data_IF_747200269275
#
_entry.id   IF_747200269275
#
_cell.length_a   1.000
_cell.length_b   1.000
_cell.length_c   1.000
_cell.angle_alpha   90.00
_cell.angle_beta   90.00
_cell.angle_gamma   90.00
#
_symmetry.space_group_name_H-M   'P 1'
#
loop_
_entity.id
_entity.type
_entity.pdbx_description
1 polymer ?
#
# COMPACT_ATOMS: atom_id res chain seq x y z
N UNK A 1 20.43 -3.86 -12.57
CA UNK A 1 19.97 -4.82 -10.54
C UNK A 1 20.79 -3.79 -9.74
N UNK A 2 21.86 -3.17 -9.43
CA UNK A 2 22.16 -2.00 -8.51
C UNK A 2 21.46 -1.65 -8.14
N UNK A 3 20.49 -0.78 -8.65
CA UNK A 3 19.28 0.36 -8.24
C UNK A 3 18.45 -0.63 -6.88
N UNK A 4 17.81 -2.05 -7.64
CA UNK A 4 17.49 -2.61 -6.67
C UNK A 4 17.96 -3.25 -5.27
N UNK A 5 19.07 -3.40 -5.24
CA UNK A 5 20.27 -3.19 -3.96
C UNK A 5 20.31 -2.05 -3.49
N UNK A 6 20.44 -0.92 -3.73
CA UNK A 6 20.81 0.42 -3.39
C UNK A 6 18.90 0.65 -2.94
N UNK A 7 17.90 0.16 -3.34
CA UNK A 7 16.63 0.77 -2.76
C UNK A 7 16.49 -0.15 -1.33
N UNK A 8 17.14 -1.41 -1.43
CA UNK A 8 16.69 -2.76 -0.42
C UNK A 8 18.02 -2.18 1.04
N UNK A 9 18.98 -1.49 0.91
CA UNK A 9 19.93 -0.91 1.33
C UNK A 9 19.41 0.21 1.99
N UNK A 10 19.00 1.00 1.34
CA UNK A 10 18.48 2.08 1.84
C UNK A 10 16.67 2.20 2.94
N UNK A 11 16.31 0.95 2.52
CA UNK A 11 14.85 0.83 3.35
C UNK A 11 15.49 0.33 4.30
N UNK A 12 17.10 -0.30 4.67
CA UNK A 12 16.86 -1.62 5.76
C UNK A 12 17.41 -0.30 6.98
N UNK A 13 17.89 0.60 6.70
CA UNK A 13 18.65 1.58 7.51
C UNK A 13 18.03 2.90 8.10
N UNK A 14 17.03 3.76 6.99
CA UNK A 14 15.94 4.62 7.07
C UNK A 14 14.68 4.55 7.55
N UNK A 15 13.83 3.43 6.99
CA UNK A 15 12.89 3.34 6.92
C UNK A 15 12.11 1.73 7.79
N UNK A 16 13.19 0.75 8.29
CA UNK A 16 12.87 -0.58 9.04
C UNK A 16 12.80 -0.18 9.95
N UNK A 17 13.26 0.77 11.33
CA UNK A 17 13.17 1.16 12.31
C UNK A 17 11.39 1.49 12.57
N UNK A 18 11.23 2.31 11.80
CA UNK A 18 9.70 2.97 12.10
C UNK A 18 8.59 2.30 11.95
N UNK A 19 8.52 1.34 10.33
CA UNK A 19 7.63 0.92 10.09
C UNK A 19 7.18 -0.61 10.99
N UNK A 20 8.67 -0.99 11.54
CA UNK A 20 8.71 -2.35 12.10
C UNK A 20 7.44 -1.91 13.68
N UNK A 21 7.83 -1.00 14.03
CA UNK A 21 6.72 -0.33 14.96
C UNK A 21 5.44 -0.74 14.36
N UNK A 22 4.97 0.14 13.53
CA UNK A 22 3.73 0.15 13.13
C UNK A 22 2.86 -1.34 12.94
N UNK A 23 3.97 -2.21 12.32
CA UNK A 23 3.64 -3.51 12.21
C UNK A 23 3.35 -4.69 13.37
N UNK A 24 4.04 -3.54 14.63
CA UNK A 24 3.49 -4.45 15.90
C UNK A 24 2.30 -3.91 16.49
N UNK A 25 2.34 -2.67 16.13
CA UNK A 25 0.51 -2.31 16.43
C UNK A 25 -0.33 -2.49 15.62
N UNK A 26 -0.55 -3.35 14.12
CA UNK A 26 -1.04 -3.51 13.15
C UNK A 26 -1.10 -4.93 13.64
N UNK A 27 -0.29 -6.01 14.19
CA UNK A 27 -0.39 -7.13 13.69
C UNK A 27 -1.63 -7.60 14.95
N UNK A 28 -2.29 -7.18 16.05
CA UNK A 28 -2.78 -7.23 17.25
C UNK A 28 -4.43 -7.18 17.05
N UNK A 29 -4.91 -5.98 15.92
CA UNK A 29 -6.27 -5.45 15.94
C UNK A 29 -6.06 -4.50 14.48
N UNK A 30 -6.30 -5.46 13.55
CA UNK A 30 -6.08 -4.56 12.56
C UNK A 30 -7.38 -3.61 11.79
N UNK A 31 -7.63 -2.74 12.05
CA UNK A 31 -9.14 -1.96 11.54
C UNK A 31 -8.70 -1.18 10.41
N UNK A 32 -8.79 -1.44 9.35
CA UNK A 32 -8.43 -0.56 8.12
C UNK A 32 -10.12 0.48 7.89
N UNK A 33 -9.73 1.63 7.59
CA UNK A 33 -10.31 2.52 7.36
C UNK A 33 -11.43 2.56 5.97
N UNK A 34 -10.76 2.39 5.11
CA UNK A 34 -11.06 1.89 3.59
C UNK A 34 -10.27 0.61 2.64
N UNK A 35 -10.89 0.56 1.45
CA UNK A 35 -10.50 -0.75 0.62
C UNK A 35 -10.14 0.52 -0.56
N UNK A 36 -8.98 0.25 -0.90
CA UNK A 36 -8.60 0.86 -2.41
C UNK A 36 -8.58 -0.12 -3.58
N UNK A 37 -9.27 0.00 -4.58
CA UNK A 37 -9.65 -0.56 -5.93
C UNK A 37 -8.45 0.00 -6.89
N UNK A 38 -7.77 -0.91 -7.21
CA UNK A 38 -6.63 -0.35 -8.59
C UNK A 38 -5.94 -1.19 -9.14
N UNK A 39 -6.02 -0.92 -10.56
CA UNK A 39 -5.21 -1.39 -11.53
C UNK A 39 -3.89 -1.99 -11.29
N UNK A 40 -3.23 -3.04 -11.65
CA UNK A 40 -1.87 -3.66 -11.33
C UNK A 40 -0.56 -2.73 -12.11
N UNK A 41 -0.80 -1.18 -12.07
CA UNK A 41 0.07 -0.18 -13.10
C UNK A 41 1.05 0.18 -11.56
N UNK A 42 2.11 -0.34 -12.02
CA UNK A 42 3.31 -0.09 -11.49
C UNK A 42 3.78 1.85 -11.22
N UNK A 43 2.62 2.59 -11.92
CA UNK A 43 2.97 4.20 -11.86
C UNK A 43 1.75 4.53 -10.53
N UNK A 44 1.19 3.78 -10.08
CA UNK A 44 0.25 4.23 -9.18
C UNK A 44 0.42 3.72 -7.29
N UNK A 45 1.34 3.91 -6.65
CA UNK A 45 1.82 3.58 -5.24
C UNK A 45 0.47 3.98 -4.55
N UNK A 46 -0.34 3.54 -3.85
CA UNK A 46 -1.78 3.81 -3.25
C UNK A 46 -1.02 4.37 -2.15
N UNK A 47 -0.51 3.63 -1.24
CA UNK A 47 0.28 4.29 -0.10
C UNK A 47 0.59 5.84 0.04
N UNK A 48 1.47 6.02 -1.01
CA UNK A 48 2.23 6.83 -1.53
C UNK A 48 1.18 8.10 -2.28
N UNK A 49 0.07 7.94 -2.75
CA UNK A 49 -0.85 8.79 -3.06
C UNK A 49 -1.80 9.36 -2.24
N UNK A 50 -2.64 8.40 -1.21
CA UNK A 50 -2.96 8.84 -0.19
C UNK A 50 -1.97 9.07 1.14
N UNK A 51 -0.80 9.07 0.90
CA UNK A 51 -0.30 9.44 2.32
C UNK A 51 -1.32 9.03 3.81
N UNK A 52 -1.12 7.60 3.26
CA UNK A 52 -1.61 6.69 4.20
C UNK A 52 -0.56 6.21 4.97
N UNK A 53 -0.92 5.69 6.74
CA UNK A 53 -0.47 4.69 7.24
C UNK A 53 -0.25 3.23 7.08
N UNK A 54 0.28 2.84 7.25
CA UNK A 54 0.45 1.27 8.02
C UNK A 54 -0.76 0.49 8.37
N UNK A 55 -1.49 -0.20 7.69
CA UNK A 55 -2.64 -0.63 8.69
C UNK A 55 -3.69 0.10 8.04
N UNK A 56 -4.24 1.73 7.74
CA UNK A 56 -5.17 2.02 7.51
C UNK A 56 -5.97 2.05 5.96
N UNK A 57 -5.46 0.67 5.63
CA UNK A 57 -6.23 0.84 3.75
C UNK A 57 -5.77 -0.40 3.71
N UNK A 58 -6.78 -1.65 2.94
CA UNK A 58 -6.46 -2.32 2.01
C UNK A 58 -6.39 -2.05 0.77
N UNK A 59 -5.65 -2.54 0.13
CA UNK A 59 -5.53 -2.16 -1.46
C UNK A 59 -5.81 -3.73 -2.35
N UNK A 60 -6.20 -4.09 -3.16
CA UNK A 60 -6.87 -4.96 -4.11
C UNK A 60 -6.63 -4.28 -5.36
N UNK A 61 -5.45 -5.31 -5.85
CA UNK A 61 -5.02 -5.11 -7.02
C UNK A 61 -6.06 -6.03 -8.52
N UNK A 62 -6.43 -5.31 -9.04
CA UNK A 62 -7.35 -5.86 -10.45
C UNK A 62 -6.42 -5.79 -11.42
N UNK A 63 -6.40 -6.93 -12.52
CA UNK A 63 -6.06 -6.78 -13.87
C UNK A 63 -7.34 -5.89 -14.59
N UNK A 64 -7.03 -4.98 -15.24
CA UNK A 64 -8.04 -3.89 -15.67
C UNK A 64 -9.02 -4.89 -17.03
N UNK A 65 -8.89 -6.47 -17.31
CA UNK A 65 -9.74 -6.29 -18.40
C UNK A 65 -11.12 -7.04 -18.42
N UNK A 66 -11.56 -6.75 -16.79
CA UNK A 66 -13.09 -7.79 -16.23
C UNK A 66 -14.06 -7.00 -15.99
N UNK A 67 -13.32 -5.88 -15.94
CA UNK A 67 -14.88 -4.84 -15.73
C UNK A 67 -14.37 -3.32 -16.29
N UNK A 68 -15.37 -2.95 -17.39
CA UNK A 68 -14.82 -2.03 -18.12
C UNK A 68 -14.92 -0.47 -17.57
N UNK A 69 -14.36 -0.13 -16.54
CA UNK A 69 -13.87 1.07 -15.82
C UNK A 69 -13.09 1.14 -14.98
N UNK A 70 -11.78 1.26 -15.16
CA UNK A 70 -10.79 1.48 -14.66
C UNK A 70 -10.24 2.63 -13.60
N UNK A 71 -11.79 2.82 -12.70
CA UNK A 71 -11.87 4.19 -11.85
C UNK A 71 -11.07 3.14 -10.50
N UNK A 72 -10.56 3.85 -10.20
CA UNK A 72 -9.33 4.02 -8.94
C UNK A 72 -10.38 4.39 -7.69
N UNK A 73 -11.38 3.26 -7.24
CA UNK A 73 -12.34 3.36 -6.56
C UNK A 73 -11.66 3.72 -4.97
N UNK A 74 -11.58 4.48 -3.77
CA UNK A 74 -11.31 4.48 -2.78
C UNK A 74 -12.97 4.09 -2.33
N UNK A 75 -13.76 3.23 -1.22
CA UNK A 75 -14.51 2.16 -0.98
C UNK A 75 -13.97 2.99 0.32
N UNK A 76 -14.29 3.39 1.79
CA UNK A 76 -14.66 3.58 2.79
C UNK A 76 -15.83 2.65 3.64
N UNK A 77 -15.00 1.86 5.19
CA UNK A 77 -16.30 1.18 5.41
C UNK A 77 -16.71 2.13 6.55
N UNK A 78 -17.67 2.66 6.32
CA UNK A 78 -19.03 3.66 6.74
C UNK A 78 -19.58 2.49 8.04
#
# INVERSE_FOLDING_TARGET
MEKILRGIMRYRVLDRASMVKQFQEVKDNPTPKAVFYTCMDSRMIPTRFTETSVGDMFVVFFYSEKRGQCHTTLSTFR
#
